data_IF_862857016502
#
_entry.id   IF_862857016502
#
_cell.length_a   1.000
_cell.length_b   1.000
_cell.length_c   1.000
_cell.angle_alpha   90.00
_cell.angle_beta   90.00
_cell.angle_gamma   90.00
#
_symmetry.space_group_name_H-M   'P 1'
#
loop_
_entity.id
_entity.type
_entity.pdbx_description
1 polymer ?
#
# COMPACT_ATOMS: atom_id res chain seq x y z
N UNK A 1 24.70 -36.33 21.68
CA UNK A 1 23.47 -35.40 21.48
C UNK A 1 23.86 -34.66 19.63
N UNK A 2 23.45 -35.36 18.44
CA UNK A 2 23.65 -35.03 17.13
C UNK A 2 22.60 -33.35 16.95
N UNK A 3 23.09 -32.65 17.16
CA UNK A 3 22.40 -31.04 17.05
C UNK A 3 21.31 -31.20 15.78
N UNK A 4 20.04 -31.00 15.76
CA UNK A 4 19.27 -31.03 14.83
C UNK A 4 19.53 -29.88 14.04
N UNK A 5 19.91 -29.70 12.55
CA UNK A 5 20.58 -29.11 11.79
C UNK A 5 19.05 -27.82 11.72
N UNK A 6 18.89 -26.61 12.28
CA UNK A 6 18.23 -25.75 12.63
C UNK A 6 18.10 -25.49 10.91
N UNK A 7 16.63 -25.78 10.25
CA UNK A 7 16.65 -25.03 8.70
C UNK A 7 16.48 -23.70 8.27
N UNK A 8 17.33 -22.94 9.10
CA UNK A 8 17.15 -21.35 8.60
C UNK A 8 18.16 -20.78 7.86
N UNK A 9 17.85 -20.09 6.61
CA UNK A 9 18.43 -19.25 5.89
C UNK A 9 19.00 -17.80 5.72
N UNK A 10 20.18 -17.51 5.88
CA UNK A 10 20.49 -16.43 5.54
C UNK A 10 21.18 -15.98 4.13
N UNK A 11 20.20 -14.67 3.70
CA UNK A 11 20.34 -14.76 2.77
C UNK A 11 21.14 -13.15 2.49
N UNK A 12 22.24 -13.06 1.88
CA UNK A 12 22.87 -11.67 1.54
C UNK A 12 22.75 -11.07 0.47
N UNK A 13 22.07 -9.51 0.11
CA UNK A 13 21.88 -9.24 -1.27
C UNK A 13 23.09 -7.91 -1.50
N UNK A 14 23.92 -8.52 -2.25
CA UNK A 14 24.98 -7.62 -2.62
C UNK A 14 25.00 -6.62 -3.65
N UNK A 15 25.82 -5.56 -4.24
CA UNK A 15 25.82 -4.70 -5.15
C UNK A 15 26.11 -3.26 -5.21
N UNK A 16 26.29 -2.66 -6.04
CA UNK A 16 27.14 -1.17 -6.51
C UNK A 16 26.27 -0.11 -5.66
N UNK A 17 26.28 0.84 -5.23
CA UNK A 17 25.53 2.26 -5.04
C UNK A 17 24.65 2.46 -5.80
N UNK A 18 23.19 2.45 -6.37
CA UNK A 18 22.38 2.66 -7.02
C UNK A 18 21.77 1.42 -7.78
N UNK A 19 22.37 0.45 -7.31
CA UNK A 19 21.98 -1.22 -8.31
C UNK A 19 20.88 -1.04 -7.95
N UNK A 20 19.93 -0.91 -6.65
CA UNK A 20 18.30 -0.81 -6.37
C UNK A 20 17.99 -2.17 -5.47
N UNK A 21 19.55 -2.35 -4.61
CA UNK A 21 19.17 -3.50 -3.07
C UNK A 21 18.54 -3.01 -2.53
N UNK A 22 18.37 -2.08 -1.87
CA UNK A 22 17.44 -1.79 -0.76
C UNK A 22 15.74 -1.86 -1.06
N UNK A 23 15.62 -1.45 -2.52
CA UNK A 23 14.07 -1.71 -2.83
C UNK A 23 13.74 -3.01 -3.42
N UNK A 24 14.81 -3.50 -3.65
CA UNK A 24 14.43 -5.07 -4.31
C UNK A 24 14.45 -6.23 -2.95
N UNK A 25 15.56 -5.33 -1.93
CA UNK A 25 15.39 -6.60 -0.58
C UNK A 25 14.07 -6.41 0.17
N UNK A 26 13.69 -5.29 0.31
CA UNK A 26 12.03 -5.07 0.59
C UNK A 26 11.08 -5.49 -0.30
N UNK A 27 11.29 -5.31 -1.45
CA UNK A 27 10.04 -6.04 -2.41
C UNK A 27 10.21 -8.05 -2.08
N UNK A 28 12.02 -8.23 -2.22
CA UNK A 28 11.72 -9.82 -2.20
C UNK A 28 11.70 -10.33 -0.37
N UNK A 29 11.58 -9.39 0.52
CA UNK A 29 11.02 -10.02 2.08
C UNK A 29 9.77 -10.03 1.68
N UNK A 30 8.59 -8.62 1.76
CA UNK A 30 6.87 -8.41 1.01
C UNK A 30 6.92 -9.87 0.10
N UNK A 31 7.25 -10.68 -1.07
CA UNK A 31 7.21 -11.63 -1.82
C UNK A 31 7.20 -12.81 -0.94
N UNK A 32 8.53 -13.07 -0.29
CA UNK A 32 8.49 -14.55 0.77
C UNK A 32 7.81 -14.44 2.09
N UNK A 33 7.34 -13.11 2.52
CA UNK A 33 6.29 -13.54 3.36
C UNK A 33 5.02 -13.73 2.61
N UNK A 34 4.66 -13.77 1.86
CA UNK A 34 3.21 -14.33 1.30
C UNK A 34 3.26 -15.65 0.98
N UNK A 35 4.44 -16.32 1.49
CA UNK A 35 4.40 -17.82 1.75
C UNK A 35 5.23 -18.37 3.16
N UNK A 36 5.88 -17.80 3.81
CA UNK A 36 6.37 -17.80 5.30
C UNK A 36 6.16 -16.80 6.11
N UNK A 37 5.26 -16.26 6.01
CA UNK A 37 4.95 -15.13 7.17
C UNK A 37 5.49 -14.64 7.87
N UNK A 38 5.76 -14.83 9.14
CA UNK A 38 6.86 -13.64 10.14
C UNK A 38 8.15 -14.44 10.00
N UNK A 39 8.51 -16.00 9.26
CA UNK A 39 9.51 -16.22 9.17
C UNK A 39 10.53 -15.50 8.79
N UNK A 40 10.43 -14.75 8.14
CA UNK A 40 10.90 -13.90 6.90
C UNK A 40 11.62 -12.40 7.35
N UNK A 41 12.67 -12.14 8.32
CA UNK A 41 13.12 -10.84 8.34
C UNK A 41 14.10 -10.13 7.69
N UNK A 42 13.54 -8.69 7.16
CA UNK A 42 15.15 -8.15 6.97
C UNK A 42 15.86 -7.06 7.65
N UNK A 43 17.30 -6.96 6.68
CA UNK A 43 18.21 -6.39 7.79
C UNK A 43 19.10 -5.68 7.15
N UNK A 44 19.77 -4.68 7.56
CA UNK A 44 20.89 -4.21 6.39
C UNK A 44 22.34 -3.61 7.46
N UNK A 45 23.52 -3.70 6.84
CA UNK A 45 24.77 -2.70 7.28
C UNK A 45 25.01 -1.88 7.12
N UNK A 46 25.54 -0.82 7.34
CA UNK A 46 25.84 -0.90 8.96
C UNK A 46 24.69 -1.09 9.62
N UNK A 47 24.68 -1.43 10.81
CA UNK A 47 22.97 -1.62 11.13
C UNK A 47 23.08 -0.84 12.62
N UNK A 48 21.83 -0.02 12.65
CA UNK A 48 21.39 1.26 13.79
C UNK A 48 20.66 0.41 14.44
N UNK A 49 20.91 0.51 15.86
CA UNK A 49 21.27 2.16 16.62
C UNK A 49 22.79 1.75 17.29
N UNK A 50 23.06 0.58 16.89
CA UNK A 50 24.91 0.03 17.62
C UNK A 50 25.60 1.55 17.54
N UNK A 51 26.30 1.51 18.81
CA UNK A 51 27.62 2.55 18.74
C UNK A 51 28.57 2.28 17.22
N UNK A 52 28.66 1.01 16.65
CA UNK A 52 29.67 1.08 15.69
C UNK A 52 28.80 1.75 14.48
N UNK A 53 27.86 1.39 14.28
CA UNK A 53 27.05 2.20 13.21
C UNK A 53 26.53 3.16 13.26
N UNK A 54 26.53 4.14 14.08
CA UNK A 54 26.29 5.34 14.64
C UNK A 54 27.82 5.98 13.96
N UNK A 55 28.71 5.10 14.70
CA UNK A 55 30.42 5.98 14.35
C UNK A 55 30.42 5.74 12.67
N UNK A 56 30.08 4.71 11.98
CA UNK A 56 30.27 4.41 10.51
C UNK A 56 29.68 5.58 9.69
N UNK A 57 28.25 5.72 10.05
CA UNK A 57 27.53 6.52 9.72
C UNK A 57 27.89 8.29 9.77
N UNK A 58 28.39 8.22 10.54
CA UNK A 58 28.87 9.61 10.54
C UNK A 58 30.29 10.07 10.26
N UNK A 59 31.03 8.55 9.54
CA UNK A 59 32.54 8.64 9.07
C UNK A 59 32.11 8.85 7.84
N UNK A 60 30.82 8.48 7.15
CA UNK A 60 30.15 8.27 5.50
C UNK A 60 30.16 9.72 5.15
N UNK A 61 29.23 10.25 6.26
CA UNK A 61 28.39 11.62 6.52
C UNK A 61 29.24 12.70 6.39
N UNK A 62 30.36 12.24 6.44
CA UNK A 62 32.12 13.58 6.76
C UNK A 62 31.89 14.10 8.19
N UNK A 63 31.30 13.76 9.07
CA UNK A 63 30.72 14.46 10.36
C UNK A 63 31.75 14.39 10.52
N UNK A 64 32.72 13.02 10.90
CA UNK A 64 33.89 12.70 11.16
C UNK A 64 35.06 12.30 10.33
N UNK A 65 36.21 13.03 10.52
CA UNK A 65 37.18 12.57 9.24
C UNK A 65 37.89 11.42 9.84
N UNK A 66 38.16 10.21 8.42
CA UNK A 66 38.39 9.28 8.53
C UNK A 66 39.65 8.83 8.14
N UNK A 67 41.12 8.87 8.61
CA UNK A 67 42.48 9.01 7.76
C UNK A 67 43.01 7.61 7.55
N UNK A 68 41.99 6.26 8.38
CA UNK A 68 42.95 5.10 8.03
C UNK A 68 41.79 4.26 7.92
N UNK A 69 42.25 3.90 6.90
CA UNK A 69 41.39 2.25 6.05
C UNK A 69 41.27 0.87 7.32
N UNK A 70 42.33 1.13 7.99
CA UNK A 70 41.65 0.02 9.21
C UNK A 70 41.04 0.56 10.33
N UNK A 71 40.81 1.63 10.34
CA UNK A 71 39.81 1.68 11.67
C UNK A 71 38.70 1.99 11.08
N UNK A 72 37.87 2.10 9.94
CA UNK A 72 36.81 1.91 9.52
C UNK A 72 36.49 0.60 9.46
N UNK A 73 37.85 -0.25 8.81
CA UNK A 73 37.60 -1.98 8.81
C UNK A 73 37.19 -2.76 10.28
N UNK A 74 38.02 -2.35 11.20
CA UNK A 74 37.42 -2.73 12.49
C UNK A 74 36.07 -2.06 12.94
N UNK A 75 35.35 -0.71 12.93
CA UNK A 75 34.15 -0.14 12.82
C UNK A 75 32.88 -1.16 12.83
N UNK A 76 33.10 -1.68 11.11
CA UNK A 76 32.57 -2.35 10.04
C UNK A 76 32.51 -4.28 10.80
N UNK A 77 33.57 -4.43 11.20
CA UNK A 77 33.58 -5.86 12.04
C UNK A 77 33.01 -5.82 13.22
N UNK A 78 33.10 -4.51 13.98
CA UNK A 78 32.68 -4.67 15.20
C UNK A 78 30.82 -4.57 15.32
N UNK A 79 29.97 -3.67 14.26
CA UNK A 79 29.25 -3.32 13.78
C UNK A 79 28.41 -5.05 13.67
N UNK A 80 29.33 -5.45 12.43
CA UNK A 80 28.60 -6.89 12.35
C UNK A 80 28.49 -8.08 13.03
N UNK A 81 29.53 -8.17 14.27
CA UNK A 81 29.69 -9.13 15.24
C UNK A 81 28.57 -8.53 16.14
N UNK A 82 28.45 -7.50 16.32
CA UNK A 82 26.86 -6.96 17.24
C UNK A 82 25.90 -7.27 16.78
N UNK A 83 25.46 -7.48 15.28
CA UNK A 83 24.44 -7.60 14.50
C UNK A 83 24.13 -8.98 14.76
N UNK A 84 25.31 -9.71 14.03
CA UNK A 84 25.50 -11.24 14.19
C UNK A 84 24.54 -11.99 15.56
N UNK A 85 25.08 -10.90 16.80
CA UNK A 85 24.58 -11.57 18.53
C UNK A 85 23.82 -11.38 18.65
N UNK A 86 23.03 -10.45 18.54
CA UNK A 86 22.06 -9.61 18.56
C UNK A 86 20.31 -9.35 17.74
N UNK A 87 20.66 -10.01 16.63
CA UNK A 87 20.07 -9.78 15.54
C UNK A 87 19.97 -10.74 14.53
N UNK A 88 20.72 -11.32 13.94
CA UNK A 88 21.08 -12.45 13.17
C UNK A 88 20.49 -13.97 13.74
N UNK A 89 21.63 -14.26 14.80
CA UNK A 89 21.74 -15.93 15.19
C UNK A 89 20.24 -15.65 16.07
N UNK A 90 19.74 -14.81 17.05
CA UNK A 90 18.99 -14.86 17.64
C UNK A 90 17.65 -15.27 17.01
N UNK A 91 17.24 -14.57 15.84
CA UNK A 91 16.00 -14.64 14.62
C UNK A 91 16.12 -15.86 14.15
N UNK A 92 17.29 -16.58 13.55
CA UNK A 92 17.76 -17.59 13.02
C UNK A 92 17.32 -19.08 13.64
N UNK A 93 17.99 -18.85 14.97
CA UNK A 93 17.65 -19.90 16.48
C UNK A 93 16.07 -20.29 16.69
N UNK A 94 15.40 -19.15 16.35
CA UNK A 94 14.23 -18.77 16.95
C UNK A 94 13.26 -19.55 16.74
N UNK A 95 13.45 -20.52 15.81
CA UNK A 95 12.52 -22.09 15.00
C UNK A 95 12.90 -22.27 13.48
N UNK A 96 12.22 -23.00 12.81
CA UNK A 96 12.86 -24.20 11.77
C UNK A 96 12.09 -22.88 10.31
N UNK A 97 12.75 -23.46 9.35
CA UNK A 97 12.17 -22.12 8.06
C UNK A 97 12.15 -20.70 8.22
N UNK A 98 13.20 -20.73 9.21
CA UNK A 98 13.60 -18.85 9.19
C UNK A 98 14.60 -18.27 8.36
N UNK A 99 14.08 -17.05 7.84
CA UNK A 99 14.90 -16.63 6.79
C UNK A 99 15.23 -14.95 7.00
N UNK A 100 16.68 -14.91 6.99
CA UNK A 100 17.20 -13.55 7.08
C UNK A 100 17.34 -12.95 5.44
N UNK A 101 17.10 -12.02 5.34
CA UNK A 101 17.22 -11.50 4.22
C UNK A 101 18.72 -9.77 4.75
N UNK A 102 19.46 -9.88 4.14
CA UNK A 102 20.43 -8.65 4.67
C UNK A 102 21.20 -7.56 3.21
N UNK A 103 20.61 -6.69 3.89
CA UNK A 103 20.96 -5.68 2.87
C UNK A 103 22.63 -5.23 2.58
N UNK A 104 23.54 -5.65 2.28
CA UNK A 104 24.88 -5.65 2.24
C UNK A 104 25.59 -6.34 3.18
N UNK A 105 26.56 -7.14 3.44
CA UNK A 105 27.35 -7.66 4.32
C UNK A 105 29.01 -7.45 4.70
N UNK A 106 29.66 -8.44 4.84
CA UNK A 106 31.05 -8.35 4.53
C UNK A 106 31.70 -8.28 3.27
N UNK A 107 31.14 -8.69 2.38
CA UNK A 107 31.56 -8.72 0.93
C UNK A 107 31.47 -7.07 0.32
N UNK A 108 30.51 -6.00 1.27
CA UNK A 108 30.63 -4.78 0.87
C UNK A 108 31.97 -4.20 2.21
N UNK A 109 32.45 -5.26 2.89
CA UNK A 109 33.64 -4.92 3.52
C UNK A 109 35.32 -5.26 2.89
N UNK A 110 35.08 -6.39 2.06
CA UNK A 110 35.85 -6.25 1.05
C UNK A 110 36.47 -5.18 0.34
N UNK A 111 35.13 -4.95 -0.72
CA UNK A 111 35.37 -4.35 -1.53
C UNK A 111 35.57 -2.39 -0.80
N UNK A 112 34.99 -2.21 -0.11
CA UNK A 112 35.34 -0.57 0.47
C UNK A 112 36.14 -0.57 1.45
N UNK A 113 36.92 -1.65 1.77
CA UNK A 113 37.78 -1.24 3.47
C UNK A 113 38.75 -2.31 2.79
N UNK A 114 39.39 -2.32 1.67
CA UNK A 114 40.70 -2.98 1.42
C UNK A 114 41.05 -1.99 0.22
N UNK A 115 42.30 -1.82 0.61
CA UNK A 115 43.14 -1.14 -0.48
C UNK A 115 44.81 -1.22 -0.47
N UNK A 116 45.83 -0.52 -0.77
CA UNK A 116 47.21 -1.23 -1.21
C UNK A 116 47.71 -1.23 0.83
N UNK A 117 47.21 -1.07 2.03
CA UNK A 117 47.36 -0.46 2.76
C UNK A 117 46.75 -1.54 3.86
N UNK A 118 45.76 -2.35 3.31
CA UNK A 118 44.69 -3.74 4.02
C UNK A 118 44.21 -4.21 2.95
N UNK A 119 44.69 -5.44 2.62
CA UNK A 119 44.28 -6.48 1.70
C UNK A 119 43.26 -7.07 1.54
N UNK A 120 42.44 -7.68 1.21
CA UNK A 120 40.82 -8.03 1.05
C UNK A 120 41.62 -9.79 2.01
N UNK A 121 42.15 -9.86 2.38
CA UNK A 121 42.69 -11.01 3.71
C UNK A 121 42.85 -10.61 4.72
N UNK A 122 42.98 -9.36 4.97
CA UNK A 122 43.27 -8.81 6.19
C UNK A 122 41.89 -8.33 6.31
N UNK A 123 41.28 -7.47 5.97
CA UNK A 123 39.33 -7.20 5.79
C UNK A 123 38.78 -8.52 6.21
N UNK A 124 39.15 -9.95 5.62
CA UNK A 124 38.48 -11.03 5.82
C UNK A 124 38.92 -11.69 6.93
N UNK A 125 40.00 -11.20 7.75
CA UNK A 125 40.53 -11.72 8.83
C UNK A 125 40.13 -10.89 9.94
N UNK A 126 39.64 -9.30 9.96
CA UNK A 126 38.87 -8.55 10.89
C UNK A 126 37.39 -9.43 10.93
N UNK A 127 36.57 -9.89 9.88
CA UNK A 127 35.72 -10.80 10.18
C UNK A 127 35.38 -11.54 10.64
N UNK A 128 36.40 -13.02 11.23
CA UNK A 128 36.11 -14.01 11.26
C UNK A 128 35.48 -14.16 12.35
N UNK A 129 34.21 -15.49 12.27
CA UNK A 129 33.17 -15.27 13.13
C UNK A 129 32.26 -15.16 13.21
N UNK A 130 31.97 -13.93 11.70
CA UNK A 130 31.17 -13.78 11.37
C UNK A 130 30.49 -15.04 11.23
N UNK A 131 28.63 -15.25 11.05
CA UNK A 131 28.19 -15.97 10.23
C UNK A 131 28.03 -15.69 8.86
N UNK A 132 28.53 -17.15 8.27
CA UNK A 132 28.51 -16.93 6.51
C UNK A 132 27.23 -17.39 5.96
N UNK A 133 26.71 -16.43 4.94
CA UNK A 133 25.67 -16.45 4.03
C UNK A 133 25.59 -18.22 3.55
N UNK A 134 24.01 -18.28 3.67
CA UNK A 134 24.08 -19.64 2.96
C UNK A 134 23.94 -19.21 1.14
N UNK A 135 23.56 -17.75 1.29
CA UNK A 135 23.93 -17.56 -0.44
C UNK A 135 24.11 -15.93 -0.09
N UNK A 136 24.91 -15.35 -0.82
CA UNK A 136 25.10 -14.13 -1.38
C UNK A 136 24.29 -13.97 -3.14
N UNK A 137 23.66 -12.87 -3.51
CA UNK A 137 23.72 -12.57 -4.21
C UNK A 137 23.85 -11.04 -4.62
N UNK A 138 24.70 -11.07 -5.72
CA UNK A 138 25.35 -9.74 -6.23
C UNK A 138 24.61 -8.96 -7.43
N UNK A 139 23.76 -7.98 -7.49
CA UNK A 139 23.38 -7.56 -8.42
C UNK A 139 24.14 -7.04 -9.24
N UNK A 140 24.22 -7.22 -10.25
CA UNK A 140 25.52 -6.85 -11.35
C UNK A 140 24.65 -5.58 -11.96
N UNK A 141 24.13 -4.15 -11.69
CA UNK A 141 24.05 -3.09 -13.08
C UNK A 141 25.24 -3.03 -13.19
N UNK A 142 25.10 -1.99 -14.70
CA UNK A 142 26.13 -1.30 -15.25
C UNK A 142 26.51 0.02 -14.43
N UNK A 143 27.20 0.69 -14.68
CA UNK A 143 27.73 2.02 -14.05
C UNK A 143 27.25 3.24 -14.31
N UNK A 144 26.61 3.46 -15.35
CA UNK A 144 25.85 3.87 -16.47
C UNK A 144 24.33 3.59 -16.14
N UNK A 145 23.71 2.61 -15.13
CA UNK A 145 22.27 2.28 -14.80
C UNK A 145 22.42 2.71 -13.19
N UNK A 146 23.43 2.82 -12.93
CA UNK A 146 23.35 3.05 -11.12
C UNK A 146 23.84 4.64 -10.96
N UNK A 147 24.31 5.35 -12.16
CA UNK A 147 24.74 6.32 -11.95
C UNK A 147 23.47 7.83 -12.33
N UNK A 148 22.64 6.63 -13.51
CA UNK A 148 21.38 6.95 -14.01
C UNK A 148 20.57 6.84 -12.44
N UNK A 149 20.28 6.02 -11.82
CA UNK A 149 18.67 5.90 -10.67
C UNK A 149 19.42 6.97 -9.66
N UNK A 150 21.06 7.06 -9.48
CA UNK A 150 21.64 7.72 -8.67
C UNK A 150 20.63 9.28 -8.16
N UNK A 151 21.01 10.13 -9.77
CA UNK A 151 21.01 10.99 -10.44
C UNK A 151 19.27 11.68 -9.76
N UNK A 152 18.45 10.32 -10.22
CA UNK A 152 16.75 10.67 -9.40
C UNK A 152 16.99 10.85 -8.08
N UNK A 153 17.86 10.99 -7.01
CA UNK A 153 17.66 10.72 -5.76
C UNK A 153 17.92 12.87 -5.32
N UNK A 154 16.86 13.01 -4.72
CA UNK A 154 16.70 14.80 -4.08
C UNK A 154 17.94 14.68 -3.00
N UNK A 155 18.95 13.81 -2.62
CA UNK A 155 19.41 13.73 -1.02
C UNK A 155 21.01 13.49 -1.05
N UNK A 156 21.91 14.14 -1.03
CA UNK A 156 22.94 14.45 -1.04
C UNK A 156 24.13 12.64 -1.17
N UNK A 157 24.93 13.04 -2.05
CA UNK A 157 25.97 12.05 -2.61
C UNK A 157 26.90 11.47 -0.94
N UNK A 158 26.42 10.24 -0.88
CA UNK A 158 27.58 9.69 0.09
C UNK A 158 29.38 9.55 -0.40
N UNK A 159 29.97 8.66 0.30
CA UNK A 159 31.38 9.33 0.31
C UNK A 159 32.15 7.99 -0.94
N UNK A 160 31.36 7.58 -1.77
CA UNK A 160 31.63 6.08 -2.41
C UNK A 160 30.91 6.36 -3.54
N UNK A 161 30.39 7.21 -3.97
CA UNK A 161 29.64 7.47 -5.39
C UNK A 161 30.28 8.01 -6.62
N UNK A 162 31.76 7.98 -6.31
CA UNK A 162 32.62 8.40 -7.73
C UNK A 162 32.97 8.00 -8.41
N UNK A 163 33.29 6.40 -8.38
CA UNK A 163 34.15 5.52 -8.65
C UNK A 163 33.40 4.39 -8.97
N UNK A 164 32.20 4.35 -9.46
CA UNK A 164 31.49 3.30 -9.56
C UNK A 164 32.46 1.84 -10.38
N UNK A 165 33.02 2.26 -11.65
CA UNK A 165 33.75 1.85 -12.36
C UNK A 165 34.86 0.56 -11.65
N UNK A 166 35.49 1.61 -10.86
CA UNK A 166 36.85 0.55 -9.87
C UNK A 166 35.94 -0.63 -8.47
N UNK A 167 34.97 0.54 -8.21
CA UNK A 167 33.71 -0.24 -7.06
C UNK A 167 33.45 -1.69 -8.06
N UNK A 168 33.00 -1.35 -8.54
CA UNK A 168 32.83 -3.33 -9.59
C UNK A 168 33.70 -4.19 -9.71
N UNK A 169 34.98 -3.55 -10.32
CA UNK A 169 36.28 -4.62 -10.21
C UNK A 169 36.26 -5.16 -9.17
N UNK A 170 36.47 -4.16 -8.30
CA UNK A 170 36.51 -4.87 -6.79
C UNK A 170 35.40 -5.83 -6.36
N UNK A 171 34.40 -5.64 -6.81
CA UNK A 171 33.03 -6.43 -6.48
C UNK A 171 33.88 -7.89 -7.15
N UNK A 172 33.85 -7.93 -8.09
CA UNK A 172 34.26 -9.20 -8.91
C UNK A 172 35.70 -9.71 -8.21
N UNK A 173 36.91 -9.07 -7.81
CA UNK A 173 37.88 -9.74 -7.00
C UNK A 173 37.32 -10.10 -5.78
N UNK A 174 36.19 -9.30 -4.96
CA UNK A 174 35.78 -10.00 -3.74
C UNK A 174 35.22 -10.84 -3.85
N UNK A 175 34.15 -11.55 -4.89
CA UNK A 175 33.60 -12.72 -4.98
C UNK A 175 34.27 -13.60 -5.73
N UNK A 176 34.99 -13.83 -6.31
CA UNK A 176 36.18 -14.66 -6.54
C UNK A 176 36.97 -15.08 -5.73
N UNK A 177 37.40 -13.84 -4.44
CA UNK A 177 37.91 -14.54 -3.34
C UNK A 177 37.03 -15.10 -2.29
N UNK A 178 35.57 -15.28 -2.34
CA UNK A 178 34.74 -15.54 -1.59
C UNK A 178 34.60 -16.68 -1.87
N UNK A 179 34.15 -17.28 -3.38
CA UNK A 179 34.27 -18.41 -4.31
C UNK A 179 34.85 -19.19 -4.19
N UNK A 180 36.68 -18.79 -4.03
CA UNK A 180 37.70 -19.37 -3.54
C UNK A 180 37.99 -19.97 -2.33
N UNK A 181 36.73 -19.63 -1.27
CA UNK A 181 36.79 -19.84 0.08
C UNK A 181 35.50 -20.97 -0.10
N UNK A 182 34.89 -21.32 -1.01
CA UNK A 182 33.42 -22.07 -1.14
C UNK A 182 32.42 -21.47 -0.81
N UNK A 183 32.15 -20.03 -0.50
CA UNK A 183 30.99 -19.32 -0.26
C UNK A 183 30.03 -19.94 -1.56
N UNK A 184 28.59 -19.35 -1.75
CA UNK A 184 28.28 -19.58 -2.81
C UNK A 184 27.83 -17.81 -3.19
N UNK A 185 28.60 -17.44 -4.34
CA UNK A 185 28.20 -16.00 -4.63
C UNK A 185 27.32 -15.89 -5.99
N UNK A 186 25.98 -15.75 -6.18
CA UNK A 186 25.45 -16.02 -7.44
C UNK A 186 25.42 -14.44 -8.09
N UNK A 187 25.49 -14.35 -8.98
CA UNK A 187 25.35 -13.21 -10.14
C UNK A 187 23.98 -13.00 -10.66
N UNK A 188 23.28 -11.58 -10.53
CA UNK A 188 21.88 -11.70 -10.84
C UNK A 188 22.33 -10.21 -11.60
N UNK A 189 21.99 -9.96 -13.58
CA UNK A 189 21.86 -8.82 -13.58
C UNK A 189 20.99 -7.79 -13.29
N UNK A 190 21.02 -6.60 -13.10
CA UNK A 190 20.24 -5.79 -12.56
C UNK A 190 20.21 -4.19 -13.38
N UNK A 191 20.25 -4.44 -14.48
CA UNK A 191 20.07 -3.76 -15.44
C UNK A 191 18.61 -3.39 -15.74
N UNK A 192 17.74 -4.26 -15.65
CA UNK A 192 16.50 -4.15 -16.29
C UNK A 192 15.44 -3.49 -15.20
N UNK A 193 14.32 -3.26 -15.35
CA UNK A 193 13.20 -3.46 -14.02
C UNK A 193 13.59 -3.73 -12.57
N UNK A 194 12.86 -3.17 -11.97
CA UNK A 194 12.93 -4.01 -10.49
C UNK A 194 12.39 -5.33 -10.39
N UNK A 195 11.11 -5.76 -10.85
CA UNK A 195 10.25 -6.95 -11.37
C UNK A 195 10.52 -7.98 -12.06
N UNK A 196 11.83 -7.41 -13.24
CA UNK A 196 12.51 -7.70 -13.96
C UNK A 196 14.06 -8.83 -13.08
N UNK A 197 14.22 -7.93 -11.91
CA UNK A 197 15.27 -8.00 -11.43
C UNK A 197 15.02 -9.11 -9.85
N UNK A 198 13.45 -9.07 -9.46
CA UNK A 198 13.05 -9.68 -8.49
C UNK A 198 12.26 -11.31 -9.14
N UNK A 199 12.21 -11.54 -10.06
CA UNK A 199 11.77 -12.66 -10.93
C UNK A 199 13.08 -13.48 -11.75
N UNK A 200 14.54 -12.75 -11.48
CA UNK A 200 15.60 -13.33 -11.66
C UNK A 200 16.26 -13.90 -10.47
N UNK A 201 15.59 -13.35 -9.51
CA UNK A 201 16.19 -13.56 -7.43
C UNK A 201 15.47 -14.74 -7.42
N UNK A 202 14.04 -14.91 -7.21
CA UNK A 202 13.31 -15.98 -7.10
C UNK A 202 13.88 -16.52 -7.71
N UNK A 203 14.51 -16.69 -9.15
CA UNK A 203 14.42 -18.21 -9.80
C UNK A 203 15.54 -18.49 -9.23
N UNK A 204 17.08 -17.43 -8.96
CA UNK A 204 18.08 -17.87 -8.44
C UNK A 204 18.03 -18.64 -7.06
N UNK A 205 17.06 -18.36 -6.26
CA UNK A 205 16.55 -18.86 -4.49
C UNK A 205 16.20 -20.54 -5.06
N UNK A 206 15.07 -20.40 -6.32
CA UNK A 206 14.67 -21.96 -6.66
C UNK A 206 15.82 -22.44 -6.63
N UNK A 207 16.79 -22.07 -7.41
CA UNK A 207 18.06 -22.65 -8.02
C UNK A 207 19.04 -23.49 -6.77
N UNK A 208 19.17 -22.00 -5.77
CA UNK A 208 19.85 -22.24 -4.82
C UNK A 208 20.07 -22.18 -3.56
N UNK A 209 18.56 -21.80 -3.34
CA UNK A 209 18.03 -21.71 -2.12
C UNK A 209 17.77 -22.89 -1.55
N UNK A 210 17.29 -22.92 -0.38
CA UNK A 210 16.76 -24.70 0.45
C UNK A 210 14.96 -25.06 -0.31
N UNK A 211 15.43 -26.49 -0.25
CA UNK A 211 14.41 -27.17 -0.85
C UNK A 211 13.04 -26.64 -0.12
N UNK A 212 13.15 -26.45 1.22
CA UNK A 212 11.75 -25.95 1.68
C UNK A 212 11.17 -24.27 1.50
N UNK A 213 11.85 -23.71 0.74
CA UNK A 213 11.91 -22.38 0.17
C UNK A 213 10.66 -22.43 -0.83
N UNK A 214 9.50 -22.19 -0.64
CA UNK A 214 8.37 -22.05 -1.49
C UNK A 214 8.32 -20.51 -2.16
N UNK A 215 8.89 -20.56 -3.09
CA UNK A 215 8.92 -18.75 -3.77
C UNK A 215 7.60 -18.73 -5.16
N UNK A 216 6.91 -17.96 -4.93
CA UNK A 216 5.82 -17.51 -5.48
C UNK A 216 6.18 -16.18 -6.47
N UNK A 217 6.08 -16.11 -7.49
CA UNK A 217 6.22 -15.08 -8.62
C UNK A 217 5.65 -13.95 -8.53
N UNK A 218 5.68 -12.83 -8.30
CA UNK A 218 4.57 -12.17 -8.70
C UNK A 218 4.47 -12.23 -10.39
N UNK A 219 3.19 -12.16 -10.48
CA UNK A 219 2.62 -12.54 -12.00
C UNK A 219 3.00 -10.87 -12.70
N UNK A 220 4.20 -11.46 -13.40
CA UNK A 220 4.80 -10.90 -14.96
C UNK A 220 3.35 -10.27 -15.45
N UNK A 221 2.88 -8.82 -15.54
CA UNK A 221 1.70 -8.05 -15.78
C UNK A 221 1.02 -7.76 -14.55
N UNK A 222 1.68 -6.88 -13.73
CA UNK A 222 0.88 -5.72 -13.43
C UNK A 222 0.93 -4.76 -14.47
N UNK A 223 -0.21 -5.11 -15.66
CA UNK A 223 -0.01 -3.95 -16.73
C UNK A 223 0.40 -2.69 -15.94
N UNK A 224 1.36 -1.88 -17.06
CA UNK A 224 1.15 -0.45 -16.62
C UNK A 224 -0.27 0.07 -16.06
N UNK A 225 -0.08 0.17 -14.44
CA UNK A 225 -1.46 0.81 -14.21
C UNK A 225 -1.54 1.96 -15.00
N UNK A 226 -2.28 2.39 -15.87
CA UNK A 226 -2.49 3.14 -16.47
C UNK A 226 -3.58 4.02 -15.79
N UNK A 227 -3.13 4.67 -14.86
CA UNK A 227 -4.44 5.77 -14.10
C UNK A 227 -4.49 7.00 -14.85
N UNK A 228 -5.62 6.70 -15.96
CA UNK A 228 -6.03 7.03 -16.92
C UNK A 228 -7.40 7.93 -16.46
N UNK A 229 -6.65 9.08 -15.65
CA UNK A 229 -7.41 10.25 -15.02
C UNK A 229 -6.51 11.70 -14.76
N UNK A 230 -5.16 11.25 -15.18
CA UNK A 230 -4.19 12.29 -14.60
C UNK A 230 -4.84 13.66 -15.43
N UNK A 231 -5.74 13.58 -16.98
CA UNK A 231 -5.88 14.98 -17.67
C UNK A 231 -7.46 15.19 -17.44
N UNK A 232 -8.42 14.26 -16.28
CA UNK A 232 -9.40 14.75 -15.80
C UNK A 232 -9.48 15.80 -15.00
N UNK A 233 -10.11 17.09 -15.23
CA UNK A 233 -10.77 18.02 -14.44
C UNK A 233 -12.23 18.33 -14.57
N UNK A 234 -13.35 17.61 -13.85
CA UNK A 234 -14.14 17.74 -14.17
C UNK A 234 -14.51 19.08 -12.81
N UNK A 235 -15.32 19.38 -13.73
CA UNK A 235 -16.20 21.54 -13.05
C UNK A 235 -17.10 20.53 -12.07
N UNK A 236 -17.71 21.50 -10.96
CA UNK A 236 -18.52 21.76 -10.05
C UNK A 236 -19.19 21.60 -10.76
N UNK A 237 -19.99 21.98 -11.92
CA UNK A 237 -21.27 21.83 -12.44
C UNK A 237 -21.71 20.66 -13.24
N UNK A 238 -20.37 19.99 -13.70
CA UNK A 238 -20.36 19.16 -14.86
C UNK A 238 -20.98 17.45 -13.48
N UNK A 239 -19.81 17.72 -12.54
CA UNK A 239 -20.23 16.96 -11.69
C UNK A 239 -21.73 16.58 -10.84
N UNK A 240 -21.99 17.91 -10.85
CA UNK A 240 -23.80 18.61 -9.66
C UNK A 240 -25.08 17.66 -11.01
N UNK A 241 -24.35 18.03 -12.37
CA UNK A 241 -25.45 17.24 -13.67
C UNK A 241 -25.49 16.21 -13.64
N UNK A 242 -23.80 15.25 -13.48
CA UNK A 242 -24.13 13.88 -13.74
C UNK A 242 -24.35 13.30 -12.58
N UNK A 243 -24.93 13.48 -11.36
CA UNK A 243 -25.45 12.96 -10.32
C UNK A 243 -26.87 13.38 -10.18
N UNK A 244 -27.34 14.44 -10.49
CA UNK A 244 -28.86 14.98 -10.77
C UNK A 244 -29.48 14.17 -12.15
N UNK A 245 -28.74 13.87 -13.32
CA UNK A 245 -28.92 12.91 -14.13
C UNK A 245 -29.30 11.55 -13.62
N UNK A 246 -27.97 10.65 -12.90
CA UNK A 246 -28.03 10.01 -12.91
C UNK A 246 -29.57 8.92 -11.72
N UNK A 247 -29.55 10.02 -10.57
CA UNK A 247 -30.67 10.09 -9.92
C UNK A 247 -32.19 10.08 -10.33
N UNK A 248 -32.22 10.69 -11.25
CA UNK A 248 -33.72 11.38 -12.30
C UNK A 248 -33.79 10.02 -12.88
N UNK A 249 -33.15 9.61 -13.29
CA UNK A 249 -33.14 8.02 -14.45
C UNK A 249 -34.11 7.04 -13.32
N UNK A 250 -32.64 6.86 -12.21
CA UNK A 250 -33.36 5.52 -10.98
C UNK A 250 -34.48 5.61 -10.36
N UNK A 251 -34.45 7.28 -10.03
CA UNK A 251 -35.86 7.39 -9.89
C UNK A 251 -36.81 7.39 -10.45
N UNK A 252 -37.38 7.26 -12.03
CA UNK A 252 -38.20 7.22 -12.88
C UNK A 252 -38.26 6.13 -12.77
N UNK A 253 -37.08 4.77 -13.21
CA UNK A 253 -37.02 3.25 -13.41
C UNK A 253 -38.13 2.89 -11.92
N UNK A 254 -37.46 3.64 -11.05
CA UNK A 254 -37.57 2.81 -9.39
C UNK A 254 -39.41 2.88 -9.39
N UNK A 255 -39.66 3.63 -9.63
CA UNK A 255 -40.92 5.05 -9.47
C UNK A 255 -41.83 3.72 -10.41
N UNK A 256 -41.48 3.74 -11.82
CA UNK A 256 -42.22 2.55 -12.87
C UNK A 256 -42.49 1.02 -12.19
N UNK A 257 -41.51 0.50 -11.13
CA UNK A 257 -41.63 -0.94 -10.66
C UNK A 257 -42.93 -1.13 -9.61
N UNK A 258 -43.86 0.09 -9.65
CA UNK A 258 -45.34 -0.10 -8.63
C UNK A 258 -45.33 -0.29 -7.33
N UNK A 259 -44.32 1.04 -6.82
CA UNK A 259 -44.69 1.32 -5.29
C UNK A 259 -45.82 1.78 -5.22
N UNK A 260 -46.84 1.92 -5.98
CA UNK A 260 -47.71 3.01 -5.69
C UNK A 260 -49.11 1.50 -5.04
N UNK A 261 -48.82 0.22 -5.85
CA UNK A 261 -49.53 -0.72 -5.86
C UNK A 261 -49.74 -1.94 -4.56
N UNK A 262 -48.76 -1.43 -3.79
CA UNK A 262 -48.04 -2.15 -2.75
C UNK A 262 -49.23 -2.92 -2.16
N UNK A 263 -49.33 -3.52 -1.47
CA UNK A 263 -50.65 -4.34 -0.64
C UNK A 263 -50.25 -4.99 0.33
N UNK A 264 -48.84 -5.49 0.79
CA UNK A 264 -48.37 -6.19 1.59
C UNK A 264 -46.77 -5.59 1.95
N UNK A 265 -46.30 -6.48 2.38
CA UNK A 265 -44.54 -6.13 3.26
C UNK A 265 -44.41 -7.12 2.31
N UNK A 266 -44.21 -8.41 1.87
CA UNK A 266 -43.61 -9.03 1.36
C UNK A 266 -43.34 -8.53 -0.24
N UNK A 267 -44.77 -8.02 -0.54
CA UNK A 267 -44.57 -7.14 -2.00
C UNK A 267 -43.35 -5.72 -1.79
N UNK A 268 -43.60 -5.04 -0.53
CA UNK A 268 -42.72 -4.14 -0.41
C UNK A 268 -41.13 -4.60 -0.53
N UNK A 269 -40.65 -5.47 0.23
CA UNK A 269 -39.28 -6.30 0.23
C UNK A 269 -38.99 -6.28 -0.95
N UNK A 270 -39.37 -7.56 -1.98
CA UNK A 270 -39.42 -7.52 -3.11
C UNK A 270 -38.73 -6.38 -4.24
N UNK A 271 -40.18 -5.13 -4.03
CA UNK A 271 -39.97 -3.58 -5.18
C UNK A 271 -38.81 -3.53 -4.73
N UNK A 272 -38.20 -3.23 -3.12
CA UNK A 272 -37.03 -2.63 -2.78
C UNK A 272 -35.82 -3.49 -3.17
N UNK A 273 -35.35 -4.54 -3.34
CA UNK A 273 -34.64 -5.45 -3.91
C UNK A 273 -34.75 -5.28 -5.46
N UNK A 274 -35.67 -5.19 -5.40
CA UNK A 274 -35.92 -4.56 -7.10
C UNK A 274 -35.17 -3.06 -8.00
N UNK A 275 -35.43 -2.43 -6.34
CA UNK A 275 -34.79 -1.33 -6.97
C UNK A 275 -33.40 -0.89 -6.49
N UNK A 276 -33.24 -2.12 -5.65
CA UNK A 276 -31.34 -2.10 -5.53
C UNK A 276 -30.59 -2.66 -6.40
N UNK A 277 -31.38 -3.48 -6.96
CA UNK A 277 -30.93 -4.20 -8.68
C UNK A 277 -30.73 -3.48 -9.43
N UNK A 278 -31.82 -2.10 -9.82
CA UNK A 278 -31.79 -1.49 -10.75
C UNK A 278 -30.51 -0.40 -10.44
N UNK A 279 -30.19 -0.08 -9.37
CA UNK A 279 -29.00 1.02 -8.67
C UNK A 279 -27.99 0.28 -9.32
N UNK A 280 -27.47 -0.90 -8.64
CA UNK A 280 -26.34 -1.46 -8.88
C UNK A 280 -26.24 -1.57 -10.43
N UNK A 281 -26.94 -2.10 -11.60
CA UNK A 281 -27.40 -2.62 -12.42
C UNK A 281 -26.74 -0.97 -13.42
N UNK A 282 -26.90 -0.07 -12.77
CA UNK A 282 -27.11 1.41 -13.72
C UNK A 282 -25.43 1.40 -13.03
N UNK A 283 -25.16 1.75 -11.37
CA UNK A 283 -23.77 2.20 -11.45
C UNK A 283 -22.70 1.27 -11.69
N UNK A 284 -22.56 0.27 -12.32
CA UNK A 284 -21.99 -0.89 -12.75
C UNK A 284 -21.68 -0.37 -13.97
N UNK A 285 -22.56 0.09 -14.75
CA UNK A 285 -22.32 0.12 -16.18
C UNK A 285 -21.88 1.34 -16.54
N UNK A 286 -22.01 2.68 -15.40
CA UNK A 286 -21.20 3.37 -15.72
C UNK A 286 -19.35 3.62 -15.71
N UNK A 287 -18.78 4.46 -16.72
CA UNK A 287 -17.46 4.42 -17.04
C UNK A 287 -16.94 5.26 -16.16
N UNK A 288 -15.77 4.94 -15.82
CA UNK A 288 -15.20 5.43 -14.74
C UNK A 288 -14.92 6.79 -14.57
N UNK A 289 -14.68 7.42 -15.49
CA UNK A 289 -15.17 9.23 -15.86
C UNK A 289 -16.32 9.70 -14.77
N UNK A 290 -17.02 8.67 -15.31
CA UNK A 290 -18.48 8.84 -15.54
C UNK A 290 -18.67 8.81 -13.32
N UNK A 291 -18.25 7.87 -12.64
CA UNK A 291 -18.04 7.70 -11.60
C UNK A 291 -17.47 8.05 -10.36
N UNK A 292 -16.66 8.68 -10.97
CA UNK A 292 -15.51 9.92 -10.41
C UNK A 292 -16.54 11.00 -10.70
N UNK A 293 -17.10 11.92 -11.24
CA UNK A 293 -18.39 12.67 -11.60
C UNK A 293 -19.41 12.53 -10.34
N UNK A 294 -19.51 11.08 -10.81
CA UNK A 294 -20.65 10.94 -9.27
C UNK A 294 -20.45 11.09 -7.91
N UNK A 295 -19.71 10.45 -7.82
CA UNK A 295 -19.00 10.61 -6.68
C UNK A 295 -18.41 12.03 -5.90
N UNK A 296 -17.46 12.36 -6.92
CA UNK A 296 -17.55 13.86 -5.94
C UNK A 296 -18.42 14.96 -6.28
N UNK A 297 -19.49 14.47 -6.80
CA UNK A 297 -20.88 15.74 -6.82
C UNK A 297 -21.85 14.89 -5.53
N UNK A 298 -21.61 13.76 -4.96
CA UNK A 298 -22.35 13.24 -3.64
C UNK A 298 -21.35 13.64 -2.64
N UNK A 299 -20.24 14.15 -2.75
CA UNK A 299 -19.37 14.55 -1.98
C UNK A 299 -20.13 16.13 -1.52
N UNK A 300 -19.89 16.93 -2.27
CA UNK A 300 -20.78 17.81 -2.55
C UNK A 300 -22.21 18.05 -1.76
N UNK A 301 -23.13 17.25 -1.98
CA UNK A 301 -24.37 16.92 -1.98
C UNK A 301 -24.30 16.42 -0.29
N UNK A 302 -23.55 16.37 0.21
CA UNK A 302 -23.15 15.57 1.77
C UNK A 302 -22.62 16.80 2.27
N UNK A 303 -22.26 17.93 1.45
CA UNK A 303 -21.35 18.99 2.37
C UNK A 303 -20.31 19.24 2.65
N UNK A 304 -19.60 18.39 1.80
CA UNK A 304 -18.13 18.72 1.45
C UNK A 304 -17.71 19.67 0.55
N UNK A 305 -16.59 20.44 1.28
CA UNK A 305 -16.05 21.73 -0.19
C UNK A 305 -15.08 20.94 -0.67
N UNK A 306 -15.38 20.37 -1.90
CA UNK A 306 -14.08 19.57 -2.85
C UNK A 306 -13.39 21.04 -3.40
N UNK A 307 -11.98 21.07 -3.21
CA UNK A 307 -11.12 21.76 -3.55
C UNK A 307 -10.02 21.87 -4.56
N UNK A 308 -8.95 22.28 -5.42
CA UNK A 308 -8.34 22.36 -6.35
C UNK A 308 -7.67 20.86 -6.72
N UNK A 309 -7.41 20.55 -7.68
CA UNK A 309 -6.48 18.93 -7.63
C UNK A 309 -5.25 19.10 -6.72
N UNK A 310 -4.21 18.64 -6.15
CA UNK A 310 -3.34 18.11 -5.36
C UNK A 310 -2.39 17.94 -6.57
N UNK A 311 -1.29 18.76 -6.65
CA UNK A 311 -0.50 18.35 -8.14
C UNK A 311 0.58 17.73 -7.54
N UNK A 312 1.19 16.99 -6.76
CA UNK A 312 1.88 16.27 -6.02
C UNK A 312 2.38 15.10 -6.29
N UNK A 313 0.49 14.04 -6.66
CA UNK A 313 0.66 12.97 -6.78
C UNK A 313 0.11 12.89 -8.23
N UNK A 314 1.11 11.75 -9.01
CA UNK A 314 0.84 10.99 -10.13
C UNK A 314 -0.67 10.39 -9.93
N UNK A 315 -1.69 10.52 -8.54
CA UNK A 315 -2.62 10.09 -9.07
C UNK A 315 -3.67 11.31 -8.49
N UNK A 316 -5.06 11.38 -8.86
CA UNK A 316 -6.01 12.63 -8.94
C UNK A 316 -6.39 12.48 -7.57
N UNK A 317 -6.05 13.64 -6.86
CA UNK A 317 -6.14 13.87 -5.53
C UNK A 317 -6.68 15.08 -5.43
N UNK A 318 -8.21 15.26 -4.51
CA UNK A 318 -9.26 16.40 -4.56
C UNK A 318 -8.81 17.16 -2.76
N UNK A 319 -8.44 18.22 -2.71
CA UNK A 319 -8.31 18.09 -0.93
C UNK A 319 -10.02 18.55 -0.76
N UNK A 320 -10.31 18.16 0.43
CA UNK A 320 -11.71 18.18 1.18
C UNK A 320 -11.73 18.91 2.27
N UNK A 321 -12.77 20.02 2.58
CA UNK A 321 -13.56 20.58 3.40
C UNK A 321 -14.35 20.23 4.20
N UNK A 322 -14.76 19.82 5.45
CA UNK A 322 -16.19 19.61 5.76
C UNK A 322 -16.38 20.79 7.24
N UNK A 323 -17.09 21.09 7.40
CA UNK A 323 -17.76 22.25 8.53
C UNK A 323 -18.84 21.15 9.13
N UNK A 324 -18.29 21.07 10.64
CA UNK A 324 -18.37 20.10 11.28
C UNK A 324 -19.72 21.39 12.53
N UNK A 325 -21.15 20.52 13.48
CA UNK A 325 -21.31 21.24 14.01
C UNK A 325 -20.52 22.09 15.38
N UNK A 326 -20.58 23.24 15.21
CA UNK A 326 -20.03 24.70 16.17
C UNK A 326 -19.05 25.20 15.61
N UNK A 327 -19.03 25.24 13.79
CA UNK A 327 -17.80 25.79 12.58
C UNK A 327 -16.36 25.10 13.10
N UNK A 328 -16.44 23.63 13.53
CA UNK A 328 -15.29 23.16 13.73
C UNK A 328 -14.81 22.92 12.16
N UNK A 329 -13.80 22.72 11.29
CA UNK A 329 -13.76 22.64 10.01
C UNK A 329 -12.42 21.81 10.12
N UNK A 330 -13.26 20.32 9.61
CA UNK A 330 -12.46 18.92 8.91
C UNK A 330 -11.73 19.22 7.64
N UNK A 331 -10.22 18.81 7.41
CA UNK A 331 -9.55 19.04 6.13
C UNK A 331 -9.74 17.27 5.76
N UNK A 332 -9.82 17.31 5.01
CA UNK A 332 -9.53 15.43 3.98
C UNK A 332 -8.57 15.74 2.59
N UNK A 333 -8.80 14.29 2.23
CA UNK A 333 -8.41 14.04 0.81
C UNK A 333 -9.22 12.85 0.23
N UNK A 334 -9.93 13.33 -1.06
CA UNK A 334 -10.47 12.17 -1.97
C UNK A 334 -9.48 11.39 -2.89
N UNK A 335 -9.05 10.66 -2.97
CA UNK A 335 -8.32 9.95 -3.92
C UNK A 335 -8.94 8.85 -5.16
N UNK A 336 -8.58 9.35 -6.19
CA UNK A 336 -9.29 8.58 -7.22
C UNK A 336 -8.37 7.72 -7.82
N UNK A 337 -8.70 6.16 -7.92
CA UNK A 337 -7.89 5.10 -8.69
C UNK A 337 -8.67 4.31 -9.38
N UNK A 338 -7.98 4.53 -10.65
CA UNK A 338 -8.69 3.79 -11.77
C UNK A 338 -8.12 2.82 -12.06
N UNK A 339 -8.73 1.81 -12.51
CA UNK A 339 -8.17 -0.14 -12.84
C UNK A 339 -7.33 -0.43 -11.68
N UNK A 340 -6.95 -0.77 -10.51
CA UNK A 340 -6.62 -1.15 -9.44
C UNK A 340 -7.02 -2.70 -9.51
N UNK A 341 -6.41 -3.60 -10.01
CA UNK A 341 -6.85 -4.97 -10.16
C UNK A 341 -6.67 -5.85 -8.64
N UNK A 342 -6.91 -5.04 -7.24
CA UNK A 342 -6.86 -5.35 -6.19
C UNK A 342 -6.71 -4.62 -5.65
N UNK A 343 -7.12 -4.69 -3.88
CA UNK A 343 -7.99 -3.52 -2.82
C UNK A 343 -6.24 -3.35 -1.90
N UNK A 344 -5.50 -4.71 -1.85
CA UNK A 344 -4.32 -4.63 -1.87
C UNK A 344 -3.62 -3.84 -2.81
N UNK A 345 -3.62 -3.45 -3.86
CA UNK A 345 -2.67 -2.54 -4.50
C UNK A 345 -3.29 -1.32 -4.05
N UNK A 346 -4.63 -0.76 -4.13
CA UNK A 346 -5.09 0.78 -3.40
C UNK A 346 -4.41 1.32 -2.01
N UNK A 347 -4.37 -0.05 -1.28
CA UNK A 347 -3.72 0.10 0.17
C UNK A 347 -2.21 0.59 0.33
N UNK A 348 -1.32 -0.55 -0.92
CA UNK A 348 0.22 -0.28 -1.02
C UNK A 348 0.69 1.09 -1.55
N UNK A 349 -0.19 1.44 -2.47
CA UNK A 349 0.09 2.81 -3.42
C UNK A 349 -0.69 4.09 -2.07
N UNK A 350 -1.47 3.88 -1.42
CA UNK A 350 -1.87 4.79 -0.35
C UNK A 350 -0.98 5.06 0.16
N UNK A 351 -0.18 3.78 1.39
CA UNK A 351 0.89 3.74 1.57
C UNK A 351 2.38 4.65 1.25
N UNK A 352 2.51 3.94 0.06
CA UNK A 352 3.34 4.87 -1.13
C UNK A 352 3.58 6.19 -1.16
N UNK A 353 1.93 6.58 -1.28
CA UNK A 353 1.66 7.89 -1.27
C UNK A 353 2.12 9.02 0.01
N UNK A 354 1.69 8.34 1.12
CA UNK A 354 2.08 8.82 2.20
C UNK A 354 3.71 8.62 2.56
N UNK A 355 4.41 7.80 2.18
CA UNK A 355 5.79 7.52 2.47
C UNK A 355 6.46 8.51 1.36
N UNK A 356 5.89 9.01 0.73
CA UNK A 356 6.58 10.01 -0.36
C UNK A 356 6.34 11.18 -0.60
N UNK A 357 5.35 11.65 0.01
CA UNK A 357 4.78 13.52 0.53
C UNK A 357 6.11 13.93 1.12
N UNK A 358 6.62 14.96 0.30
CA UNK A 358 7.60 15.92 1.09
C UNK A 358 6.72 16.41 2.58
N UNK A 359 7.48 15.78 3.34
CA UNK A 359 7.16 16.23 5.01
C UNK A 359 5.87 15.09 5.20
N UNK A 360 6.46 14.02 5.65
CA UNK A 360 5.17 12.84 6.01
C UNK A 360 4.32 13.89 7.36
N UNK A 361 4.66 15.00 7.83
CA UNK A 361 3.82 15.47 8.77
C UNK A 361 2.98 16.52 8.33
N UNK A 362 2.85 17.06 6.95
CA UNK A 362 1.97 17.95 5.60
C UNK A 362 0.72 17.36 5.62
N UNK A 363 0.81 15.87 5.04
CA UNK A 363 -0.64 14.63 4.94
C UNK A 363 -0.83 14.51 6.62
N UNK A 364 -0.26 14.71 7.54
CA UNK A 364 -0.86 14.43 8.84
C UNK A 364 -1.27 15.68 9.46
N UNK A 365 -0.63 16.96 8.70
CA UNK A 365 -1.33 18.12 8.88
C UNK A 365 -2.74 18.43 7.74
N UNK A 366 -2.95 18.14 6.85
CA UNK A 366 -3.73 18.48 5.46
C UNK A 366 -4.86 17.50 5.83
N UNK A 367 -5.21 16.12 6.62
CA UNK A 367 -6.11 15.31 6.58
C UNK A 367 -6.16 14.82 7.99
N UNK A 368 -7.75 15.34 8.64
CA UNK A 368 -8.35 14.62 9.61
C UNK A 368 -9.05 13.07 9.06
N UNK A 369 -9.06 13.31 7.69
CA UNK A 369 -10.17 11.79 7.01
C UNK A 369 -9.39 12.15 5.14
N UNK A 370 -9.66 10.76 5.03
CA UNK A 370 -9.01 10.27 2.93
C UNK A 370 -10.30 9.46 3.30
N UNK A 371 -10.67 9.75 1.69
CA UNK A 371 -11.78 8.93 1.18
C UNK A 371 -11.17 8.39 -0.32
N UNK A 372 -11.30 7.26 -0.30
CA UNK A 372 -10.38 6.08 -1.86
C UNK A 372 -11.67 6.25 -2.35
N UNK A 373 -11.95 6.71 -4.12
CA UNK A 373 -12.28 6.29 -4.82
C UNK A 373 -11.42 4.95 -5.66
N UNK A 374 -11.91 3.52 -5.43
CA UNK A 374 -11.56 2.74 -6.27
C UNK A 374 -12.78 2.45 -7.65
N UNK A 375 -12.46 2.25 -8.59
CA UNK A 375 -13.57 2.13 -9.66
C UNK A 375 -13.85 0.79 -10.61
N UNK A 376 -12.64 -0.06 -9.98
CA UNK A 376 -12.74 -1.25 -10.59
C UNK A 376 -14.18 -2.24 -10.28
N UNK A 377 -14.52 -3.09 -11.35
CA UNK A 377 -15.57 -3.34 -11.19
C UNK A 377 -15.68 -5.18 -10.63
N UNK A 378 -16.50 -4.86 -9.51
CA UNK A 378 -16.25 -6.40 -9.07
C UNK A 378 -15.94 -7.70 -9.57
N UNK A 379 -16.49 -7.94 -10.91
CA UNK A 379 -16.70 -8.81 -11.48
C UNK A 379 -15.45 -9.51 -12.33
N UNK A 380 -14.81 -8.47 -11.99
CA UNK A 380 -12.90 -9.33 -12.62
C UNK A 380 -12.72 -10.01 -10.94
N UNK A 381 -13.31 -10.32 -10.31
CA UNK A 381 -12.60 -11.34 -9.35
C UNK A 381 -12.68 -12.90 -9.73
N UNK A 382 -11.82 -13.49 -10.24
CA UNK A 382 -11.56 -14.99 -9.66
C UNK A 382 -11.25 -15.13 -8.98
N UNK A 383 -12.37 -15.40 -7.81
CA UNK A 383 -12.07 -16.15 -6.48
C UNK A 383 -10.28 -16.19 -5.94
N UNK A 384 -10.62 -15.37 -5.06
CA UNK A 384 -9.38 -15.35 -3.78
C UNK A 384 -9.90 -14.17 -2.97
N UNK A 385 -10.88 -14.54 -2.15
CA UNK A 385 -11.20 -14.14 -0.70
C UNK A 385 -11.62 -14.81 0.35
N UNK A 386 -10.66 -15.30 1.08
CA UNK A 386 -10.89 -14.73 2.41
C UNK A 386 -9.58 -15.12 3.65
N UNK A 387 -9.63 -13.96 4.40
CA UNK A 387 -8.67 -13.80 5.91
C UNK A 387 -7.04 -13.61 5.35
N UNK A 388 -6.73 -12.52 5.49
CA UNK A 388 -5.99 -12.57 6.88
C UNK A 388 -5.74 -10.79 6.69
N UNK A 389 -6.43 -10.76 8.41
CA UNK A 389 -6.12 -9.08 8.72
C UNK A 389 -4.24 -9.38 9.31
N UNK A 390 -3.91 -8.73 7.77
CA UNK A 390 -2.15 -8.66 8.45
C UNK A 390 -1.79 -7.05 8.09
N UNK A 391 -2.21 -5.88 8.93
CA UNK A 391 -1.42 -5.22 9.30
C UNK A 391 -0.85 -3.97 8.69
N UNK A 392 -1.64 -3.93 7.80
CA UNK A 392 -1.62 -2.41 7.19
C UNK A 392 -2.96 -1.76 8.05
N UNK A 393 -2.26 -1.37 9.07
CA UNK A 393 -3.97 -0.21 9.81
C UNK A 393 -3.62 1.22 9.20
N UNK A 394 -4.27 0.74 7.77
CA UNK A 394 -4.48 2.40 7.18
C UNK A 394 -5.59 3.19 9.17
N UNK A 395 -4.85 4.39 8.72
CA UNK A 395 -5.45 5.29 10.13
C UNK A 395 -6.77 5.12 10.41
N UNK A 396 -7.85 5.20 11.37
CA UNK A 396 -8.95 5.20 11.25
C UNK A 396 -9.92 5.61 10.54
N UNK A 397 -9.04 7.00 10.14
CA UNK A 397 -9.51 7.94 9.26
C UNK A 397 -9.64 7.89 7.51
N UNK A 398 -9.05 6.81 7.39
CA UNK A 398 -8.78 6.24 5.30
C UNK A 398 -10.04 5.33 5.79
N UNK A 399 -11.13 5.64 4.35
CA UNK A 399 -12.27 5.37 3.61
C UNK A 399 -12.09 4.92 2.51
N UNK A 400 -11.57 3.28 2.25
CA UNK A 400 -12.65 2.58 0.67
C UNK A 400 -13.94 2.60 0.23
N UNK A 401 -13.63 3.03 -0.75
CA UNK A 401 -15.67 3.23 -1.58
C UNK A 401 -15.17 2.38 -2.95
N UNK A 402 -16.38 2.04 -3.56
CA UNK A 402 -16.34 1.18 -4.64
C UNK A 402 -17.41 1.41 -4.95
N UNK A 403 -17.67 0.60 -6.15
CA UNK A 403 -19.31 1.19 -6.93
C UNK A 403 -20.53 0.48 -5.76
N UNK A 404 -20.46 -0.37 -5.08
CA UNK A 404 -21.78 -0.78 -4.38
C UNK A 404 -21.68 0.49 -3.35
N UNK A 405 -20.97 0.93 -2.75
CA UNK A 405 -20.91 2.00 -1.96
C UNK A 405 -21.51 3.32 -2.28
N UNK A 406 -21.21 3.98 -3.87
CA UNK A 406 -21.90 4.35 -4.29
C UNK A 406 -23.20 4.38 -4.88
N UNK A 407 -23.59 3.00 -5.32
CA UNK A 407 -25.16 2.44 -5.39
C UNK A 407 -25.84 2.58 -4.22
N UNK A 408 -25.27 2.30 -2.86
CA UNK A 408 -25.92 2.71 -1.90
C UNK A 408 -26.31 3.93 -1.71
N UNK A 409 -25.15 5.27 -2.08
CA UNK A 409 -25.62 6.35 -1.39
C UNK A 409 -26.10 7.25 -2.65
N UNK A 410 -26.22 6.33 -3.86
CA UNK A 410 -27.94 6.88 -5.17
C UNK A 410 -28.80 6.10 -4.99
N UNK A 411 -28.95 5.10 -3.98
CA UNK A 411 -30.47 4.06 -3.26
C UNK A 411 -30.81 5.07 -2.21
N UNK A 412 -29.80 5.87 -1.63
CA UNK A 412 -30.55 6.78 -0.25
C UNK A 412 -30.99 7.79 -1.10
N UNK A 413 -30.73 8.21 -1.48
CA UNK A 413 -31.20 9.58 -2.61
C UNK A 413 -32.42 9.68 -3.55
N UNK A 414 -32.26 8.11 -4.00
CA UNK A 414 -33.87 8.05 -5.07
C UNK A 414 -34.39 7.29 -3.63
N UNK A 415 -34.56 6.67 -2.49
CA UNK A 415 -35.82 6.35 -1.24
C UNK A 415 -36.43 7.59 -1.21
N UNK A 416 -35.30 8.57 -0.64
CA UNK A 416 -35.42 9.68 -0.05
C UNK A 416 -36.52 10.35 -0.52
N UNK A 417 -36.58 10.73 -2.14
CA UNK A 417 -37.69 11.14 -2.77
C UNK A 417 -38.53 10.58 -3.06
N UNK A 418 -38.47 8.78 -3.07
CA UNK A 418 -39.87 8.38 -3.06
C UNK A 418 -40.72 7.75 -1.87
N UNK A 419 -40.66 7.89 -0.67
CA UNK A 419 -40.68 7.98 0.61
C UNK A 419 -41.87 8.94 0.76
N UNK A 420 -41.29 10.43 0.88
CA UNK A 420 -42.48 11.24 1.08
C UNK A 420 -43.96 10.56 0.38
N UNK A 421 -43.73 10.55 -0.86
CA UNK A 421 -44.69 10.10 -2.44
C UNK A 421 -45.73 9.18 -1.01
N UNK A 422 -45.35 7.65 -0.79
CA UNK A 422 -45.66 6.60 -0.52
C UNK A 422 -45.73 6.10 0.87
N UNK A 423 -45.16 6.79 1.94
CA UNK A 423 -45.13 6.53 2.73
C UNK A 423 -46.62 6.77 3.78
N UNK A 424 -47.28 7.58 3.34
CA UNK A 424 -48.74 7.97 4.59
C UNK A 424 -49.36 6.84 3.80
N UNK A 425 -49.26 6.12 2.70
CA UNK A 425 -50.33 4.66 2.47
C UNK A 425 -49.70 3.50 3.32
N UNK A 426 -48.14 4.04 3.31
CA UNK A 426 -47.96 2.16 3.44
C UNK A 426 -47.48 2.12 5.02
N UNK A 427 -47.95 3.10 5.82
CA UNK A 427 -48.07 2.86 7.05
C UNK A 427 -49.56 2.50 7.39
N UNK A 428 -50.69 2.90 6.54
CA UNK A 428 -51.91 1.76 7.08
C UNK A 428 -52.25 0.63 6.70
N UNK A 429 -51.17 -0.43 6.33
CA UNK A 429 -51.20 -1.35 5.28
C UNK A 429 -50.17 -2.28 6.22
N UNK A 430 -50.57 -3.20 7.21
CA UNK A 430 -50.01 -3.81 8.28
C UNK A 430 -48.61 -4.52 7.71
N UNK A 431 -47.85 -4.34 8.46
CA UNK A 431 -46.55 -4.74 8.47
C UNK A 431 -45.33 -3.98 7.43
N UNK A 432 -45.94 -3.37 6.39
CA UNK A 432 -45.45 -2.65 5.30
C UNK A 432 -44.53 -1.72 6.25
N UNK A 433 -44.71 -0.88 7.22
CA UNK A 433 -43.86 0.21 7.82
C UNK A 433 -42.66 -0.50 8.29
N UNK A 434 -42.78 -1.56 9.22
CA UNK A 434 -41.80 -2.35 9.99
C UNK A 434 -40.86 -2.48 8.82
N UNK A 435 -41.65 -3.35 7.25
CA UNK A 435 -40.66 -3.97 6.36
C UNK A 435 -39.67 -2.84 6.11
N UNK A 436 -40.10 -1.97 5.51
CA UNK A 436 -39.23 -0.97 4.96
C UNK A 436 -38.28 -0.41 6.05
N UNK A 437 -38.64 0.04 7.39
CA UNK A 437 -37.39 0.22 8.33
C UNK A 437 -36.52 -0.81 8.24
N UNK A 438 -36.94 -1.83 8.39
CA UNK A 438 -35.88 -3.45 8.21
C UNK A 438 -35.00 -3.54 6.83
N UNK A 439 -35.84 -3.16 5.73
CA UNK A 439 -34.65 -3.21 4.08
C UNK A 439 -33.93 -1.81 4.31
N UNK A 440 -34.27 -0.66 5.08
CA UNK A 440 -33.54 0.21 5.35
C UNK A 440 -32.25 -0.01 5.87
N UNK A 441 -32.49 -1.19 7.15
CA UNK A 441 -31.21 -1.54 7.89
C UNK A 441 -30.42 -2.51 6.96
N UNK A 442 -31.36 -3.83 6.42
CA UNK A 442 -30.72 -4.65 5.62
C UNK A 442 -30.00 -4.08 4.78
N UNK A 443 -30.05 -2.71 3.89
CA UNK A 443 -29.30 -2.25 3.32
C UNK A 443 -28.21 -1.15 3.68
N UNK A 444 -28.27 -1.66 4.78
CA UNK A 444 -27.38 -0.20 5.71
C UNK A 444 -26.92 1.10 5.28
N UNK A 445 -28.13 1.50 4.88
CA UNK A 445 -28.81 2.98 4.08
C UNK A 445 -28.20 3.86 5.69
N UNK A 446 -28.32 3.83 6.49
CA UNK A 446 -27.66 4.71 7.51
C UNK A 446 -26.53 4.40 8.60
N UNK A 447 -25.60 4.29 7.56
CA UNK A 447 -24.15 3.47 8.68
C UNK A 447 -23.52 4.25 8.52
N UNK A 448 -22.52 5.72 7.58
CA UNK A 448 -21.72 5.48 7.32
C UNK A 448 -21.13 7.23 7.24
N UNK A 449 -21.85 7.84 8.06
CA UNK A 449 -21.27 8.69 8.10
C UNK A 449 -20.93 10.23 9.67
N UNK A 450 -21.71 9.52 10.75
CA UNK A 450 -21.50 10.52 11.95
C UNK A 450 -20.19 10.05 12.62
N UNK A 451 -19.00 10.15 12.59
CA UNK A 451 -18.07 10.26 13.04
C UNK A 451 -18.56 10.48 14.31
N UNK A 452 -18.70 9.71 15.31
CA UNK A 452 -18.67 9.86 16.87
C UNK A 452 -20.18 9.29 17.53
N UNK A 453 -19.23 8.08 18.52
CA UNK A 453 -20.63 7.27 19.33
C UNK A 453 -21.71 8.21 20.08
N UNK A 454 -22.96 7.78 20.28
CA UNK A 454 -23.92 8.51 20.56
C UNK A 454 -25.04 9.06 19.93
N UNK A 455 -25.41 8.45 19.21
CA UNK A 455 -26.93 8.95 18.95
C UNK A 455 -28.28 7.54 19.55
N UNK A 456 -28.61 8.11 20.23
CA UNK A 456 -30.08 7.66 20.06
C UNK A 456 -30.86 6.79 19.74
N UNK A 457 -31.47 5.89 19.25
CA UNK A 457 -32.14 5.43 18.42
C UNK A 457 -33.73 5.80 18.03
N UNK A 458 -34.12 6.39 19.37
CA UNK A 458 -35.57 7.09 19.44
C UNK A 458 -35.63 8.90 18.76
N UNK A 459 -34.32 9.01 19.13
CA UNK A 459 -34.64 10.57 19.02
C UNK A 459 -34.21 10.82 17.33
N UNK A 460 -33.99 9.81 16.28
CA UNK A 460 -33.90 9.80 14.80
C UNK A 460 -34.97 9.83 13.96
N UNK A 461 -36.02 9.05 15.04
CA UNK A 461 -37.18 8.45 14.38
C UNK A 461 -38.31 9.94 14.89
N UNK A 462 -37.96 11.02 15.59
CA UNK A 462 -38.79 11.61 16.18
C UNK A 462 -38.54 13.44 14.94
N UNK A 463 -36.97 13.36 14.58
CA UNK A 463 -36.76 13.96 13.85
C UNK A 463 -36.92 13.70 12.34
N UNK A 464 -36.77 12.49 11.95
CA UNK A 464 -37.03 11.92 10.54
C UNK A 464 -39.05 12.15 10.14
N UNK A 465 -39.82 11.81 10.95
CA UNK A 465 -41.04 11.93 11.11
C UNK A 465 -41.31 13.71 11.52
N UNK A 466 -40.61 14.63 11.73
CA UNK A 466 -40.70 15.73 11.99
C UNK A 466 -40.34 16.65 10.30
N UNK A 467 -39.41 16.00 9.61
CA UNK A 467 -38.81 16.69 8.50
C UNK A 467 -39.93 16.21 7.58
N UNK A 468 -40.69 15.19 7.39
CA UNK A 468 -41.22 14.78 6.66
C UNK A 468 -42.65 15.26 7.02
N UNK A 469 -43.06 15.80 8.57
CA UNK A 469 -44.65 16.36 8.90
C UNK A 469 -43.95 18.02 8.00
N UNK A 470 -43.13 18.65 7.93
CA UNK A 470 -42.68 20.19 7.75
C UNK A 470 -42.70 19.92 6.00
N UNK A 471 -42.44 18.89 5.23
CA UNK A 471 -42.78 19.11 4.01
C UNK A 471 -43.90 19.12 3.22
N UNK A 472 -44.96 18.54 4.27
CA UNK A 472 -46.34 17.93 3.68
C UNK A 472 -47.28 19.09 3.91
N UNK A 473 -47.17 20.18 4.78
CA UNK A 473 -47.83 21.33 4.47
C UNK A 473 -47.13 22.63 3.60
#
# INVERSE_FOLDING_TARGET
>A
MTSAIANSFFLVIEGLDGSGKSEISRALKHTLQQTQGKSVELTFEPHDPSLAGLYIRNVLTKRIPNDKMRTLALAFALNRADHNSRVIEPFLNGGDERIIICDRYYLSSLVYQSDDTLSIQDVMALNEGARQPDLTIFLNASAEVCYERMSRRTDNRELFEEKLTQTREKYFEGIEFLRGRGETVIEVNADGSRESVLNAILDTLRQHGPQWLTTQRPLMDTPEMSFALTDFAPSEEEAEAKVKNVVRILYERVKEKGFDAVESAEQLRELMLQAREAVDTEIDALADEDLVLVFLGLLRRKGYEVLDPLDWTDVRAYALEYEMLLGIKQRGTALLLSRTQNHDAATKKIQFLLDQAPDYADIERLSDFMLVLDTTPLRSIEAYYERDASGAELSPTVRIMQRPDIALLILDDVLSRLTPRYFTRWREIEGVAEMFLQMLQEFQLRAFWHMSQSVNFESIFDEFFENIGKTAE
#
